data_IF_546018857707
#
_entry.id   IF_546018857707
#
_cell.length_a   1.000
_cell.length_b   1.000
_cell.length_c   1.000
_cell.angle_alpha   90.00
_cell.angle_beta   90.00
_cell.angle_gamma   90.00
#
_symmetry.space_group_name_H-M   'P 1'
#
loop_
_entity.id
_entity.type
_entity.pdbx_description
1 polymer ?
#
# COMPACT_ATOMS: atom_id res chain seq x y z
N UNK A 1 -18.85 10.52 -17.56
CA UNK A 1 -17.45 11.26 -18.07
C UNK A 1 -16.88 9.77 -16.69
N UNK A 2 -16.77 8.55 -17.17
CA UNK A 2 -16.37 7.60 -16.37
C UNK A 2 -14.81 7.11 -16.81
N UNK A 3 -13.98 7.57 -16.91
CA UNK A 3 -13.07 7.34 -18.18
C UNK A 3 -11.44 7.44 -16.66
N UNK A 4 -11.16 7.74 -15.48
CA UNK A 4 -9.92 8.53 -14.98
C UNK A 4 -9.85 7.21 -14.21
N UNK A 5 -9.68 6.61 -13.84
CA UNK A 5 -9.15 4.68 -13.02
C UNK A 5 -8.27 4.59 -13.40
N UNK A 6 -6.98 5.18 -13.17
CA UNK A 6 -5.98 4.07 -13.11
C UNK A 6 -5.52 3.01 -12.38
N UNK A 7 -5.16 1.36 -12.46
CA UNK A 7 -5.10 0.54 -11.74
C UNK A 7 -4.02 -0.28 -12.06
N UNK A 8 -2.85 -0.02 -11.52
CA UNK A 8 -1.67 -0.68 -11.50
C UNK A 8 -0.97 -1.42 -10.44
N UNK A 9 -0.01 -1.91 -10.84
CA UNK A 9 0.70 -3.25 -9.73
C UNK A 9 1.89 -3.10 -10.15
N UNK A 10 2.79 -2.61 -8.75
CA UNK A 10 4.32 -2.50 -8.47
C UNK A 10 4.43 -3.80 -7.53
N UNK A 11 5.69 -4.01 -8.20
CA UNK A 11 6.41 -5.40 -7.86
C UNK A 11 6.89 -5.36 -6.77
N UNK A 12 6.82 -6.36 -5.62
CA UNK A 12 7.66 -6.21 -4.33
C UNK A 12 9.15 -5.77 -4.55
N UNK A 13 10.03 -4.96 -3.94
CA UNK A 13 11.31 -4.37 -3.81
C UNK A 13 11.95 -3.58 -2.80
N UNK A 14 13.03 -3.53 -2.78
CA UNK A 14 13.43 -3.19 -1.58
C UNK A 14 13.54 -1.08 -1.75
N UNK A 15 12.72 -0.33 -1.07
CA UNK A 15 12.35 1.30 -1.67
C UNK A 15 13.04 1.82 -0.18
N UNK A 16 12.93 3.05 -0.79
CA UNK A 16 13.36 4.39 0.52
C UNK A 16 12.11 4.67 1.13
N UNK A 17 11.72 4.56 2.45
CA UNK A 17 10.84 5.38 3.21
C UNK A 17 11.08 5.91 4.16
N UNK A 18 10.02 6.82 4.19
CA UNK A 18 10.58 7.45 5.49
C UNK A 18 8.73 7.59 6.24
N UNK A 19 8.93 7.67 7.69
CA UNK A 19 8.41 8.07 9.22
C UNK A 19 8.75 8.99 9.53
N UNK A 20 7.13 9.76 10.10
CA UNK A 20 7.45 10.98 11.33
C UNK A 20 6.62 10.92 12.49
N UNK A 21 6.98 9.76 13.02
CA UNK A 21 6.55 9.02 14.14
C UNK A 21 7.48 8.68 15.29
N UNK A 22 7.68 10.18 16.46
CA UNK A 22 8.55 9.41 16.96
C UNK A 22 8.62 7.95 18.07
N UNK A 23 7.72 7.29 18.05
CA UNK A 23 7.51 5.88 18.07
C UNK A 23 8.07 4.46 17.77
N UNK A 24 8.95 5.33 16.55
CA UNK A 24 9.98 4.36 15.59
C UNK A 24 11.15 4.57 16.04
N UNK A 25 12.02 5.82 17.22
CA UNK A 25 12.67 5.82 17.64
C UNK A 25 13.64 7.25 17.39
N UNK A 26 13.12 8.26 16.42
CA UNK A 26 13.56 9.48 16.35
C UNK A 26 12.28 10.04 15.39
N UNK A 27 12.25 11.37 15.55
CA UNK A 27 11.09 12.40 15.54
C UNK A 27 10.91 11.97 13.86
N UNK A 28 12.06 11.61 13.23
CA UNK A 28 12.03 11.77 11.48
C UNK A 28 12.73 10.45 11.05
N UNK A 29 12.34 9.35 10.55
CA UNK A 29 13.32 8.24 10.42
C UNK A 29 13.19 7.69 9.06
N UNK A 30 14.24 7.54 8.16
CA UNK A 30 14.16 6.79 6.62
C UNK A 30 14.89 5.84 6.41
N UNK A 31 14.55 4.54 5.70
CA UNK A 31 15.40 3.33 5.82
C UNK A 31 14.98 3.02 4.46
N UNK A 32 16.04 1.98 3.57
CA UNK A 32 15.44 1.07 2.46
C UNK A 32 15.48 -0.37 2.63
N UNK A 33 14.16 -0.77 3.08
CA UNK A 33 13.60 -1.87 3.33
C UNK A 33 13.10 -2.35 2.66
N UNK A 34 12.64 -4.00 2.70
CA UNK A 34 12.18 -4.84 1.59
C UNK A 34 10.18 -4.28 1.57
N UNK A 35 9.96 -4.04 0.73
CA UNK A 35 8.43 -4.42 0.53
C UNK A 35 7.39 -5.53 -0.37
N UNK A 36 6.12 -5.27 -0.04
CA UNK A 36 5.28 -6.24 -0.88
C UNK A 36 4.92 -6.04 -1.88
N UNK A 37 4.24 -6.58 -2.85
CA UNK A 37 3.70 -6.01 -4.42
C UNK A 37 2.81 -5.17 -3.97
N UNK A 38 2.35 -4.21 -4.37
CA UNK A 38 1.56 -3.13 -4.28
C UNK A 38 0.54 -2.84 -5.62
N UNK A 39 -1.04 -2.75 -5.47
CA UNK A 39 -1.94 -2.50 -6.12
C UNK A 39 -2.13 -1.24 -5.64
N UNK A 40 -2.45 -0.57 -6.78
CA UNK A 40 -2.53 0.92 -6.40
C UNK A 40 -3.95 1.67 -7.40
N UNK A 41 -4.66 1.91 -6.67
CA UNK A 41 -5.97 2.52 -7.77
C UNK A 41 -6.02 4.10 -7.58
N UNK A 42 -6.05 4.79 -8.86
CA UNK A 42 -5.98 6.43 -9.00
C UNK A 42 -6.60 7.13 -9.98
N UNK A 43 -7.34 8.01 -9.48
CA UNK A 43 -7.91 8.78 -10.22
C UNK A 43 -7.77 10.09 -9.18
N UNK A 44 -8.67 11.48 -9.88
CA UNK A 44 -8.68 12.98 -9.52
C UNK A 44 -9.26 12.54 -7.88
N UNK A 45 -10.47 11.45 -7.85
CA UNK A 45 -11.64 11.42 -6.63
C UNK A 45 -10.41 10.14 -5.57
N UNK A 46 -10.23 9.10 -6.55
CA UNK A 46 -9.56 8.01 -5.74
C UNK A 46 -7.99 7.86 -5.45
N UNK A 47 -7.68 7.65 -4.08
CA UNK A 47 -6.49 6.89 -4.51
C UNK A 47 -5.87 5.98 -3.48
N UNK A 48 -5.88 4.72 -3.75
CA UNK A 48 -5.59 3.86 -2.57
C UNK A 48 -4.83 2.95 -3.05
N UNK A 49 -4.73 1.98 -1.89
CA UNK A 49 -2.81 1.02 -1.95
C UNK A 49 -3.28 -0.22 -1.53
N UNK A 50 -3.36 -1.64 -1.94
CA UNK A 50 -3.39 -2.85 -1.14
C UNK A 50 -2.09 -3.99 -1.47
N UNK A 51 -1.90 -4.34 -0.51
CA UNK A 51 -0.53 -5.37 -0.56
C UNK A 51 -1.04 -7.00 -1.34
N UNK A 52 -0.02 -7.39 -2.15
CA UNK A 52 0.08 -8.78 -2.45
C UNK A 52 0.69 -9.53 -2.31
N UNK A 53 0.36 -10.35 -2.06
CA UNK A 53 2.01 -12.03 -1.75
C UNK A 53 2.51 -12.11 -2.66
N UNK A 54 3.51 -12.69 -2.87
CA UNK A 54 4.39 -13.09 -3.84
C UNK A 54 4.76 -12.32 -4.81
N UNK A 55 5.60 -12.57 -6.12
CA UNK A 55 6.45 -11.73 -6.72
C UNK A 55 5.78 -11.82 -8.11
N UNK A 56 4.61 -12.38 -8.19
CA UNK A 56 4.37 -12.68 -10.04
C UNK A 56 3.28 -11.48 -10.09
N UNK A 57 2.84 -11.13 -11.16
CA UNK A 57 1.84 -10.25 -11.67
C UNK A 57 0.54 -11.19 -10.94
N UNK A 58 -0.26 -9.77 -9.97
CA UNK A 58 -1.61 -10.74 -10.06
C UNK A 58 -2.37 -10.60 -10.88
N UNK A 59 -2.83 -12.09 -10.79
CA UNK A 59 -4.62 -12.30 -11.66
C UNK A 59 -5.75 -11.72 -11.04
N UNK A 60 -7.21 -11.80 -11.77
CA UNK A 60 -8.24 -11.40 -10.95
C UNK A 60 -8.52 -12.04 -9.34
N UNK A 61 -8.12 -13.65 -9.64
CA UNK A 61 -8.45 -14.12 -8.71
C UNK A 61 -7.46 -13.62 -6.87
N UNK A 62 -6.23 -13.14 -7.43
CA UNK A 62 -5.58 -12.74 -6.25
C UNK A 62 -5.88 -12.18 -4.92
N UNK A 63 -6.19 -13.12 -4.10
CA UNK A 63 -6.50 -11.97 -2.96
C UNK A 63 -5.43 -10.60 -2.87
N UNK A 64 -6.60 -9.64 -2.28
CA UNK A 64 -5.41 -8.67 -1.44
C UNK A 64 -5.48 -8.25 -0.17
N UNK A 65 -4.38 -7.73 0.03
CA UNK A 65 -4.28 -7.52 1.85
C UNK A 65 -4.83 -5.86 1.97
N UNK A 66 -4.80 -5.59 3.24
CA UNK A 66 -4.71 -4.61 3.58
C UNK A 66 -3.26 -3.42 3.60
N UNK A 67 -3.61 -2.64 3.35
CA UNK A 67 -1.67 -2.02 3.21
C UNK A 67 -1.43 -1.67 4.24
N UNK A 68 -0.17 -2.33 4.56
CA UNK A 68 1.35 -2.04 5.54
C UNK A 68 1.29 -0.87 6.57
N UNK A 69 1.12 0.11 4.97
CA UNK A 69 1.51 1.46 5.69
C UNK A 69 0.84 2.35 6.91
N UNK A 70 1.47 2.93 7.10
CA UNK A 70 0.83 4.51 8.24
C UNK A 70 0.02 5.50 7.48
N UNK A 71 -0.83 6.02 7.58
CA UNK A 71 -1.93 7.02 6.87
C UNK A 71 -2.76 6.23 5.44
N UNK A 72 -2.80 5.30 5.33
CA UNK A 72 -3.33 4.25 4.98
C UNK A 72 -4.71 3.83 5.63
N UNK A 73 -5.72 3.85 5.14
CA UNK A 73 -6.93 2.97 5.99
C UNK A 73 -7.44 1.86 5.51
N UNK A 74 -7.97 1.03 6.56
CA UNK A 74 -8.50 -0.42 6.09
C UNK A 74 -8.78 -0.74 5.04
N UNK A 75 -9.99 0.49 4.10
CA UNK A 75 -10.25 -0.39 2.94
C UNK A 75 -9.70 0.31 1.93
N UNK A 76 -8.13 0.52 2.26
CA UNK A 76 -7.03 0.86 1.05
C UNK A 76 -6.48 2.16 0.58
N UNK A 77 -7.77 3.20 1.44
CA UNK A 77 -7.46 4.54 0.91
C UNK A 77 -6.06 5.53 1.64
N UNK A 78 -6.01 6.24 0.67
CA UNK A 78 -4.63 6.72 0.95
C UNK A 78 -4.96 8.61 1.60
N UNK A 79 -4.73 8.67 2.95
CA UNK A 79 -4.84 10.10 3.69
C UNK A 79 -4.22 11.23 2.60
N UNK A 80 -4.83 11.37 1.54
CA UNK A 80 -4.10 12.43 -0.05
C UNK A 80 -3.41 14.07 1.29
N UNK A 81 -3.75 14.13 2.29
CA UNK A 81 -3.70 15.64 2.51
C UNK A 81 -3.58 16.63 1.43
N UNK A 82 -2.47 17.18 1.08
CA UNK A 82 -2.81 18.29 -0.08
C UNK A 82 -2.34 17.62 -1.51
N UNK A 83 -2.04 16.46 -1.60
CA UNK A 83 -1.78 15.98 -2.67
C UNK A 83 -1.91 16.89 -4.00
N UNK A 84 -1.68 16.99 -5.05
CA UNK A 84 -2.21 17.18 -6.45
C UNK A 84 -2.43 16.29 -6.99
N UNK A 85 -3.57 16.35 -7.78
CA UNK A 85 -3.68 15.42 -9.03
C UNK A 85 -2.27 15.00 -10.28
N UNK A 86 -2.20 14.49 -10.29
CA UNK A 86 -0.53 14.33 -11.17
C UNK A 86 -1.55 14.23 -12.83
N UNK A 87 -1.38 15.73 -14.14
CA UNK A 87 -1.36 15.52 -15.18
C UNK A 87 -0.26 14.72 -15.62
N UNK A 88 -1.20 14.90 -17.29
CA UNK A 88 0.05 13.92 -18.01
C UNK A 88 -0.72 12.54 -18.86
N UNK A 89 0.48 12.06 -19.35
CA UNK A 89 0.23 10.60 -20.28
C UNK A 89 0.26 9.48 -18.69
N UNK A 90 -1.07 8.29 -18.76
CA UNK A 90 -1.05 7.31 -18.06
C UNK A 90 0.15 6.84 -17.32
N UNK A 91 1.55 6.39 -18.10
CA UNK A 91 2.58 6.34 -17.38
C UNK A 91 3.08 7.43 -16.75
N UNK A 92 3.23 8.75 -16.93
CA UNK A 92 3.80 9.43 -16.00
C UNK A 92 2.80 9.85 -15.15
N UNK A 93 1.70 9.94 -14.93
CA UNK A 93 0.65 9.94 -13.58
C UNK A 93 0.74 8.40 -12.95
N UNK A 94 1.16 7.29 -12.92
CA UNK A 94 1.68 5.97 -12.49
C UNK A 94 3.07 6.74 -11.80
N UNK A 95 4.04 7.00 -12.41
CA UNK A 95 5.27 7.39 -11.36
C UNK A 95 4.70 8.65 -10.53
N UNK A 96 4.34 9.82 -11.08
CA UNK A 96 3.82 10.63 -10.34
C UNK A 96 3.49 9.92 -8.68
N UNK A 97 2.37 9.49 -9.09
CA UNK A 97 1.46 9.24 -8.18
C UNK A 97 2.32 7.74 -6.86
N UNK A 98 2.95 6.95 -7.57
CA UNK A 98 4.66 6.00 -7.29
C UNK A 98 5.75 6.76 -6.19
N UNK A 99 5.58 7.79 -7.00
CA UNK A 99 7.00 8.92 -6.28
C UNK A 99 5.77 9.38 -4.75
N UNK A 100 4.46 10.25 -5.12
CA UNK A 100 3.37 10.62 -4.47
C UNK A 100 3.84 10.09 -2.90
N UNK A 101 3.08 8.62 -3.25
CA UNK A 101 3.05 7.18 -2.44
C UNK A 101 4.83 7.22 -1.18
N UNK A 102 5.34 6.91 -1.82
CA UNK A 102 6.84 6.41 -1.65
C UNK A 102 7.60 7.22 -1.24
N UNK A 103 7.50 8.30 -1.50
CA UNK A 103 8.46 9.56 -1.01
C UNK A 103 7.44 10.48 0.31
N UNK A 104 6.36 9.86 0.31
CA UNK A 104 5.30 10.70 1.76
C UNK A 104 6.38 10.35 3.46
N UNK A 105 5.56 11.30 4.01
CA UNK A 105 6.15 10.82 5.03
C UNK A 105 4.91 10.32 6.14
N UNK A 106 5.11 8.79 6.34
CA UNK A 106 4.45 8.01 6.64
C UNK A 106 4.28 8.77 8.53
N UNK A 107 3.21 8.76 8.86
CA UNK A 107 2.92 9.51 10.31
C UNK A 107 2.39 8.75 11.58
N UNK A 108 1.06 8.08 11.37
CA UNK A 108 0.57 7.06 12.04
C UNK A 108 -0.54 6.35 11.22
N UNK A 109 -0.66 4.73 11.86
CA UNK A 109 -1.44 3.81 11.41
C UNK A 109 -2.94 4.87 10.86
N UNK A 110 -3.70 4.55 10.58
CA UNK A 110 -5.38 5.25 10.19
C UNK A 110 -6.38 4.27 10.58
N UNK A 111 -5.95 2.92 10.72
CA UNK A 111 -7.08 1.78 11.00
C UNK A 111 -7.09 1.73 12.32
N UNK A 112 -8.72 1.69 12.89
CA UNK A 112 -8.63 1.33 14.33
C UNK A 112 -8.40 -0.19 14.47
N UNK A 113 -8.70 -0.84 13.46
CA UNK A 113 -8.24 -1.90 13.24
C UNK A 113 -6.76 -2.58 13.07
N UNK A 114 -6.30 -4.20 13.54
CA UNK A 114 -4.73 -4.41 13.14
C UNK A 114 -4.41 -4.22 12.07
N UNK A 115 -3.53 -3.24 11.68
CA UNK A 115 -2.75 -3.15 10.54
C UNK A 115 -1.76 -3.77 10.21
N UNK A 116 -1.24 -4.84 11.01
CA UNK A 116 -0.41 -5.98 10.30
C UNK A 116 -0.66 -7.29 11.46
N UNK A 117 -0.33 -8.25 10.92
CA UNK A 117 -0.55 -9.73 12.57
C UNK A 117 1.27 -9.03 13.08
N UNK A 118 1.41 -8.54 13.82
CA UNK A 118 2.88 -8.13 14.22
C UNK A 118 2.28 -8.28 15.95
N UNK A 119 3.76 -8.61 16.48
CA UNK A 119 3.74 -8.95 17.89
C UNK A 119 3.57 -7.23 18.60
N UNK A 120 2.65 -6.50 19.56
CA UNK A 120 3.05 -5.25 19.51
C UNK A 120 2.57 -4.03 18.36
N UNK A 121 1.94 -4.63 17.34
CA UNK A 121 1.29 -4.41 16.21
C UNK A 121 2.01 -2.95 15.09
N UNK A 122 2.06 -2.65 14.79
CA UNK A 122 2.43 -1.79 13.61
C UNK A 122 3.64 -0.79 13.77
N UNK A 123 3.69 -0.24 15.07
CA UNK A 123 5.18 0.28 15.45
C UNK A 123 6.22 -0.54 15.55
N UNK A 124 5.92 -1.84 16.44
CA UNK A 124 7.37 -2.51 16.60
C UNK A 124 7.36 -3.50 15.07
N UNK A 125 6.20 -3.46 14.26
CA UNK A 125 6.91 -4.10 12.71
C UNK A 125 7.59 -2.72 11.57
N UNK A 126 7.19 -1.98 12.46
CA UNK A 126 7.77 -0.97 11.16
C UNK A 126 9.54 -0.54 11.63
N UNK A 127 9.30 -0.46 13.41
CA UNK A 127 10.73 -0.34 13.85
C UNK A 127 11.94 -1.39 13.32
N UNK A 128 11.61 -2.95 13.42
CA UNK A 128 12.31 -3.88 13.25
C UNK A 128 12.06 -4.41 11.50
N UNK A 129 11.10 -3.60 10.74
CA UNK A 129 11.71 -3.13 9.12
C UNK A 129 13.04 -2.15 9.17
N UNK A 130 12.79 -0.91 9.52
CA UNK A 130 13.86 0.10 9.58
C UNK A 130 14.66 -0.31 10.35
N UNK A 131 14.95 -1.26 11.63
CA UNK A 131 16.11 -1.70 11.64
C UNK A 131 17.21 -3.03 10.98
N UNK A 132 16.65 -3.11 9.79
CA UNK A 132 16.78 -4.51 8.45
C UNK A 132 16.92 -5.50 9.06
N UNK A 133 15.85 -6.04 10.62
CA UNK A 133 15.41 -7.37 11.00
C UNK A 133 14.91 -8.25 9.64
N UNK A 134 14.89 -7.82 8.76
CA UNK A 134 14.07 -8.68 7.28
C UNK A 134 14.63 -8.06 6.43
N UNK A 135 15.52 -9.50 5.85
CA UNK A 135 15.58 -9.17 4.29
C UNK A 135 15.10 -9.63 3.23
N UNK A 136 13.55 -9.80 3.34
CA UNK A 136 12.46 -9.74 2.54
C UNK A 136 11.17 -9.64 3.13
N UNK A 137 10.60 -8.79 2.72
CA UNK A 137 8.96 -8.10 3.45
C UNK A 137 8.09 -9.93 4.18
N UNK A 138 7.95 -9.36 5.31
CA UNK A 138 7.07 -11.07 5.87
C UNK A 138 5.90 -11.03 5.76
N UNK A 139 5.63 -11.40 4.77
CA UNK A 139 4.25 -11.31 3.89
C UNK A 139 2.90 -12.02 5.12
N UNK A 140 3.60 -12.96 5.67
CA UNK A 140 2.55 -13.34 7.24
C UNK A 140 2.45 -12.45 7.93
N UNK A 141 2.73 -11.38 7.89
CA UNK A 141 2.14 -10.07 8.76
C UNK A 141 0.61 -9.40 8.18
N UNK A 142 0.81 -9.65 6.77
CA UNK A 142 -0.63 -8.66 6.12
C UNK A 142 -2.02 -9.54 6.28
N UNK A 143 -2.50 -8.31 6.65
CA UNK A 143 -3.99 -8.78 6.91
C UNK A 143 -5.17 -9.07 5.81
N UNK A 144 -5.84 -10.29 5.08
CA UNK A 144 -6.41 -10.30 4.42
C UNK A 144 -7.49 -9.26 4.37
N UNK A 145 -8.31 -8.68 3.51
CA UNK A 145 -8.95 -7.28 2.65
C UNK A 145 -10.08 -7.92 2.66
N UNK A 146 -10.16 -9.42 2.69
CA UNK A 146 -11.75 -9.89 2.56
C UNK A 146 -11.88 -9.68 0.87
N UNK A 147 -11.63 -9.31 -0.01
CA UNK A 147 -11.29 -9.00 -1.59
C UNK A 147 -10.26 -9.75 -2.32
N UNK A 148 -10.88 -9.43 -3.84
CA UNK A 148 -10.03 -10.32 -5.08
C UNK A 148 -9.71 -8.73 -6.14
N UNK A 149 -8.42 -9.12 -6.38
CA UNK A 149 -8.08 -7.78 -7.85
C UNK A 149 -9.56 -7.71 -8.72
N UNK A 150 -10.08 -9.01 -8.87
CA UNK A 150 -11.17 -9.08 -10.11
C UNK A 150 -12.71 -8.51 -9.49
N UNK A 151 -12.81 -8.73 -8.06
CA UNK A 151 -13.92 -8.02 -7.20
C UNK A 151 -13.62 -6.19 -7.27
N UNK A 152 -12.14 -5.56 -6.99
CA UNK A 152 -11.57 -4.50 -7.00
C UNK A 152 -12.43 -3.55 -8.58
N UNK A 153 -11.74 -4.63 -9.71
CA UNK A 153 -12.12 -4.17 -11.20
C UNK A 153 -13.76 -4.11 -11.85
N UNK A 154 -14.27 -4.78 -10.45
CA UNK A 154 -15.84 -4.22 -10.86
C UNK A 154 -16.41 -6.33 -11.57
N UNK A 155 -15.08 -7.18 -12.19
CA UNK A 155 -15.17 -8.24 -12.77
C UNK A 155 -15.52 -9.23 -11.67
N UNK A 156 -16.22 -9.37 -10.83
CA UNK A 156 -16.47 -10.97 -10.16
C UNK A 156 -17.35 -11.67 -11.00
N UNK A 157 -16.89 -13.14 -11.34
CA UNK A 157 -17.48 -13.92 -11.23
C UNK A 157 -18.89 -13.76 -11.46
N UNK A 158 -19.64 -13.92 -12.74
CA UNK A 158 -21.19 -14.37 -12.73
C UNK A 158 -21.13 -15.19 -11.83
N UNK A 159 -22.16 -14.97 -10.41
CA UNK A 159 -22.84 -16.47 -9.58
C UNK A 159 -23.51 -16.82 -10.80
N UNK A 160 -23.12 -17.91 -11.47
CA UNK A 160 -23.67 -18.62 -12.13
C UNK A 160 -25.28 -19.19 -11.45
N UNK A 161 -26.21 -19.04 -11.22
CA UNK A 161 -27.66 -19.71 -10.65
C UNK A 161 -27.03 -20.01 -8.81
#
# INVERSE_FOLDING_TARGET
>A
MDGDLLLWWVPPAKRHIVFRAPELGAPERGEVVPHPGLVFAASSRVWKVWAVKGRSRPALQTPLFQSPYFNVWEGGDICRGNVQVPEGTATEKIDAWNAAFLGSFFTHPNSQGKLVRYRGGAYPFWRDMLDGKFKKFPERVLIDAKTTLGKLLGMGAQDDD
#
